data_IF_573547375889
#
_entry.id   IF_573547375889
#
_cell.length_a   1.000
_cell.length_b   1.000
_cell.length_c   1.000
_cell.angle_alpha   90.00
_cell.angle_beta   90.00
_cell.angle_gamma   90.00
#
_symmetry.space_group_name_H-M   'P 1'
#
loop_
_entity.id
_entity.type
_entity.pdbx_description
1 polymer ?
#
# COMPACT_ATOMS: atom_id res chain seq x y z
N UNK A 1 20.83 -4.93 4.97
CA UNK A 1 21.71 -3.97 5.32
C UNK A 1 22.46 -4.29 6.68
N UNK A 2 21.83 -3.97 7.59
CA UNK A 2 21.99 -4.46 9.13
C UNK A 2 22.33 -5.75 9.50
N UNK A 3 22.37 -6.47 8.96
CA UNK A 3 22.45 -8.00 8.86
C UNK A 3 24.06 -8.51 8.37
N UNK A 4 23.76 -7.68 7.31
CA UNK A 4 25.04 -7.43 6.28
C UNK A 4 26.75 -6.97 6.55
N UNK A 5 26.03 -6.22 7.43
CA UNK A 5 27.49 -5.16 7.90
C UNK A 5 28.05 -5.21 9.76
N UNK A 6 27.01 -5.88 10.19
CA UNK A 6 27.00 -6.24 11.80
C UNK A 6 26.58 -7.82 12.58
N UNK A 7 26.03 -8.32 11.80
CA UNK A 7 25.90 -9.98 11.50
C UNK A 7 24.21 -9.82 12.46
N UNK A 8 23.80 -10.62 14.04
CA UNK A 8 22.90 -10.69 14.71
C UNK A 8 22.68 -9.07 15.35
N UNK A 9 23.50 -8.72 15.60
CA UNK A 9 23.35 -6.90 16.59
C UNK A 9 23.30 -6.01 15.40
N UNK A 10 23.37 -6.45 13.99
CA UNK A 10 22.92 -4.90 13.05
C UNK A 10 21.50 -5.82 12.99
N UNK A 11 20.96 -6.95 12.75
CA UNK A 11 19.61 -7.10 12.31
C UNK A 11 18.64 -6.65 13.44
N UNK A 12 19.16 -6.69 14.88
CA UNK A 12 18.53 -6.20 16.02
C UNK A 12 18.36 -4.23 16.08
N UNK A 13 19.48 -3.58 16.00
CA UNK A 13 19.29 -2.48 15.35
C UNK A 13 18.74 -1.97 14.04
N UNK A 14 19.17 -2.51 13.47
CA UNK A 14 18.08 -2.28 12.32
C UNK A 14 16.57 -2.29 12.35
N UNK A 15 16.35 -3.66 12.74
CA UNK A 15 14.88 -3.63 13.72
C UNK A 15 14.11 -2.55 14.10
N UNK A 16 14.86 -2.52 15.22
CA UNK A 16 14.50 -1.26 16.35
C UNK A 16 14.72 0.01 15.45
N UNK A 17 15.64 0.37 15.12
CA UNK A 17 15.91 1.74 14.25
C UNK A 17 14.02 1.86 13.32
N UNK A 18 14.06 0.38 12.74
CA UNK A 18 13.17 0.49 11.81
C UNK A 18 11.47 0.83 11.83
N UNK A 19 11.49 -0.31 13.37
CA UNK A 19 10.87 -0.11 14.10
C UNK A 19 9.55 0.62 15.43
N UNK A 20 11.23 1.01 16.42
CA UNK A 20 11.16 1.57 17.31
C UNK A 20 10.39 3.35 16.62
N UNK A 21 10.80 4.18 15.99
CA UNK A 21 9.46 5.48 16.15
C UNK A 21 8.11 5.43 15.81
N UNK A 22 7.72 4.44 14.81
CA UNK A 22 6.71 3.70 14.13
C UNK A 22 5.99 3.44 15.81
N UNK A 23 6.26 2.52 16.90
CA UNK A 23 6.13 1.94 17.71
C UNK A 23 5.79 3.09 18.56
N UNK A 24 6.59 4.28 19.02
CA UNK A 24 6.00 5.05 19.48
C UNK A 24 5.31 6.12 19.33
N UNK A 25 4.98 6.20 17.72
CA UNK A 25 4.35 7.49 17.46
C UNK A 25 2.69 6.67 18.18
N UNK A 26 3.03 5.09 17.55
CA UNK A 26 1.38 4.40 17.94
C UNK A 26 1.05 4.12 19.31
N UNK A 27 2.05 3.82 20.32
CA UNK A 27 1.87 4.01 21.61
C UNK A 27 0.92 5.68 21.45
N UNK A 28 1.72 6.60 21.73
CA UNK A 28 1.13 8.05 22.43
C UNK A 28 0.08 7.98 21.44
N UNK A 29 -0.39 7.97 20.12
CA UNK A 29 -1.50 8.03 19.64
C UNK A 29 -2.39 7.37 19.88
N UNK A 30 -2.52 6.24 20.34
CA UNK A 30 -3.07 5.08 20.89
C UNK A 30 -3.50 5.39 22.32
N UNK A 31 -2.47 6.10 23.09
CA UNK A 31 -2.75 6.76 24.51
C UNK A 31 -3.73 7.84 24.42
N UNK A 32 -3.66 8.63 23.40
CA UNK A 32 -4.11 10.06 23.08
C UNK A 32 -5.89 9.68 23.18
N UNK A 33 -6.04 8.70 21.91
CA UNK A 33 -6.85 8.00 21.51
C UNK A 33 -8.36 7.39 22.87
N UNK A 34 -7.27 7.05 23.41
CA UNK A 34 -8.23 6.19 24.68
C UNK A 34 -8.48 7.32 25.52
N UNK A 35 -7.29 8.54 26.17
CA UNK A 35 -8.16 9.94 26.77
C UNK A 35 -8.93 10.32 26.11
N UNK A 36 -9.38 10.96 24.92
CA UNK A 36 -10.35 11.60 24.21
C UNK A 36 -11.42 10.65 23.78
N UNK A 37 -11.50 9.39 24.30
CA UNK A 37 -12.58 8.21 23.87
C UNK A 37 -14.19 8.58 23.56
N UNK A 38 -14.68 9.07 24.62
CA UNK A 38 -15.70 10.07 24.66
C UNK A 38 -16.17 11.28 23.44
N UNK A 39 -14.95 11.97 23.26
CA UNK A 39 -15.35 13.13 22.36
C UNK A 39 -15.77 12.82 20.82
N UNK A 40 -16.63 13.61 20.01
CA UNK A 40 -17.84 13.66 18.82
C UNK A 40 -16.31 13.61 17.72
N UNK A 41 -15.25 13.99 17.48
CA UNK A 41 -14.24 14.23 17.03
C UNK A 41 -14.17 12.94 16.53
N UNK A 42 -14.09 11.96 17.02
CA UNK A 42 -13.30 10.49 16.82
C UNK A 42 -13.88 10.18 15.57
N UNK A 43 -15.49 10.16 15.69
CA UNK A 43 -16.35 9.99 14.34
C UNK A 43 -16.26 10.38 13.16
N UNK A 44 -15.45 11.55 13.05
CA UNK A 44 -15.45 12.62 11.61
C UNK A 44 -14.15 11.95 11.34
N UNK A 45 -13.23 11.39 12.43
CA UNK A 45 -11.71 11.26 12.06
C UNK A 45 -11.58 9.68 11.62
N UNK A 46 -12.55 8.77 11.91
CA UNK A 46 -13.11 7.44 11.35
C UNK A 46 -13.82 7.55 10.09
N UNK A 47 -14.58 8.66 9.88
CA UNK A 47 -15.57 8.86 8.88
C UNK A 47 -14.37 9.24 7.56
N UNK A 48 -13.27 10.24 8.41
CA UNK A 48 -12.50 10.66 7.22
C UNK A 48 -11.30 9.24 6.60
N UNK A 49 -10.93 8.75 7.85
CA UNK A 49 -9.95 7.95 7.84
C UNK A 49 -10.28 6.56 6.19
N UNK A 50 -11.51 6.37 5.96
CA UNK A 50 -11.70 5.32 5.25
C UNK A 50 -11.82 6.00 3.63
N UNK A 51 -12.15 6.95 3.08
CA UNK A 51 -11.83 7.62 1.88
C UNK A 51 -10.46 7.72 1.87
N UNK A 52 -9.82 8.79 3.06
CA UNK A 52 -8.47 9.11 2.62
C UNK A 52 -7.65 7.81 2.40
N UNK A 53 -8.05 6.55 2.81
CA UNK A 53 -6.85 5.08 3.03
C UNK A 53 -7.46 4.85 1.34
N UNK A 54 -8.70 4.99 0.99
CA UNK A 54 -8.94 4.26 -0.55
C UNK A 54 -8.04 5.52 -1.48
N UNK A 55 -8.27 6.83 -1.16
CA UNK A 55 -7.46 7.52 -2.36
C UNK A 55 -5.94 7.77 -1.93
N UNK A 56 -5.90 7.55 -0.87
CA UNK A 56 -4.20 7.21 -0.86
C UNK A 56 -3.78 6.07 -1.94
N UNK A 57 -4.44 5.32 -2.17
CA UNK A 57 -4.44 3.85 -2.24
C UNK A 57 -4.70 4.15 -4.30
N UNK A 58 -5.53 4.48 -4.74
CA UNK A 58 -5.90 4.84 -6.17
C UNK A 58 -5.25 5.65 -6.36
N UNK A 59 -4.48 7.25 -5.73
CA UNK A 59 -3.53 7.87 -6.16
C UNK A 59 -2.29 7.14 -6.62
N UNK A 60 -1.63 6.62 -5.60
CA UNK A 60 -0.73 5.58 -5.60
C UNK A 60 -0.68 4.41 -7.45
N UNK A 61 -1.97 4.10 -7.57
CA UNK A 61 -2.08 3.06 -8.62
C UNK A 61 -2.39 4.13 -9.81
N UNK A 62 -2.84 5.45 -9.88
CA UNK A 62 -2.78 6.01 -10.74
C UNK A 62 -1.60 6.28 -11.29
N UNK A 63 -0.42 6.75 -10.47
CA UNK A 63 1.06 7.17 -10.27
C UNK A 63 2.07 5.89 -10.80
N UNK A 64 1.50 4.85 -10.16
CA UNK A 64 2.02 3.35 -11.05
C UNK A 64 2.07 3.33 -12.46
N UNK A 65 0.40 3.91 -12.65
CA UNK A 65 0.14 3.75 -14.18
C UNK A 65 0.50 4.43 -15.10
N UNK A 66 0.56 5.96 -14.80
CA UNK A 66 1.18 7.09 -15.55
C UNK A 66 2.99 6.36 -16.17
N UNK A 67 3.36 6.26 -15.21
CA UNK A 67 5.07 5.90 -14.88
C UNK A 67 5.05 4.74 -16.23
N UNK A 68 4.45 3.77 -16.05
CA UNK A 68 4.21 2.62 -16.18
C UNK A 68 3.92 2.25 -17.75
N UNK A 69 2.66 3.38 -18.83
CA UNK A 69 2.04 3.31 -19.34
C UNK A 69 2.30 4.90 -20.39
N UNK A 70 3.23 4.74 -21.26
CA UNK A 70 3.66 6.30 -22.05
C UNK A 70 3.52 5.64 -22.85
N UNK A 71 2.67 4.72 -23.64
CA UNK A 71 2.33 4.42 -25.43
C UNK A 71 0.95 4.23 -24.47
N UNK A 72 -0.18 4.27 -25.71
CA UNK A 72 -1.82 4.31 -25.43
C UNK A 72 -1.94 2.74 -25.93
N UNK A 73 -1.02 1.75 -26.26
CA UNK A 73 -1.22 0.07 -25.88
C UNK A 73 -1.42 -0.10 -24.71
N UNK A 74 0.16 0.35 -23.62
CA UNK A 74 0.20 0.30 -21.90
C UNK A 74 -1.42 0.87 -21.50
N UNK A 75 -1.89 1.59 -21.75
CA UNK A 75 -2.50 2.33 -21.50
C UNK A 75 -3.76 2.00 -21.61
N UNK A 76 -4.39 1.10 -22.43
CA UNK A 76 -5.66 0.18 -22.86
C UNK A 76 -5.05 -1.20 -21.64
N UNK A 77 -3.72 -1.66 -21.69
CA UNK A 77 -3.72 -2.94 -20.98
C UNK A 77 -3.61 -2.81 -19.57
N UNK A 78 -3.12 -1.41 -19.16
CA UNK A 78 -3.65 -0.88 -17.93
C UNK A 78 -5.65 -0.78 -17.78
N UNK A 79 -6.04 -0.12 -18.75
CA UNK A 79 -7.54 -0.16 -18.22
C UNK A 79 -8.25 -1.48 -18.26
N UNK A 80 -8.09 -2.11 -19.06
CA UNK A 80 -8.28 -3.62 -19.34
C UNK A 80 -7.89 -4.04 -18.01
N UNK A 81 -6.99 -4.08 -17.54
CA UNK A 81 -6.36 -4.98 -16.28
C UNK A 81 -7.43 -4.60 -15.12
N UNK A 82 -7.40 -3.01 -14.74
CA UNK A 82 -8.42 -2.46 -14.28
C UNK A 82 -10.02 -2.49 -14.12
N UNK A 83 -10.47 -2.85 -15.44
CA UNK A 83 -11.58 -2.95 -15.89
C UNK A 83 -12.08 -4.84 -15.37
N UNK A 84 -11.04 -5.61 -15.84
CA UNK A 84 -11.32 -6.64 -15.19
C UNK A 84 -11.12 -7.41 -13.47
N UNK A 85 -10.38 -6.25 -12.97
CA UNK A 85 -10.32 -6.36 -11.58
C UNK A 85 -11.60 -5.94 -10.76
N UNK A 86 -12.19 -5.19 -11.69
CA UNK A 86 -13.31 -4.48 -10.95
C UNK A 86 -14.50 -5.13 -11.00
N UNK A 87 -14.86 -6.64 -12.26
CA UNK A 87 -15.42 -7.39 -12.23
C UNK A 87 -15.46 -8.49 -11.25
N UNK A 88 -16.20 -8.14 -10.30
CA UNK A 88 -16.14 -9.24 -9.04
C UNK A 88 -16.22 -10.52 -8.80
N UNK A 89 -16.11 -11.18 -10.01
CA UNK A 89 -15.88 -12.86 -10.31
C UNK A 89 -14.57 -13.29 -10.49
N UNK A 90 -13.96 -12.42 -11.01
CA UNK A 90 -12.27 -12.98 -11.31
C UNK A 90 -11.49 -12.18 -10.36
N UNK A 91 -10.88 -13.41 -9.70
CA UNK A 91 -9.71 -13.65 -8.11
C UNK A 91 -8.69 -12.69 -8.97
N UNK A 92 -8.28 -11.75 -8.27
CA UNK A 92 -7.09 -10.77 -8.48
C UNK A 92 -5.76 -12.04 -8.82
N UNK A 93 -5.82 -13.06 -8.49
CA UNK A 93 -4.75 -13.83 -8.69
C UNK A 93 -4.56 -14.06 -10.31
N UNK A 94 -5.91 -14.34 -11.08
CA UNK A 94 -5.89 -14.31 -12.47
C UNK A 94 -5.23 -13.44 -13.51
N UNK A 95 -5.43 -12.19 -13.15
CA UNK A 95 -5.16 -10.90 -13.50
C UNK A 95 -3.19 -10.96 -13.42
N UNK A 96 -3.45 -11.28 -12.13
CA UNK A 96 -1.58 -10.90 -12.32
C UNK A 96 -0.61 -11.92 -12.82
N UNK A 97 -1.37 -13.36 -12.87
CA UNK A 97 -0.65 -14.28 -13.53
C UNK A 97 -0.79 -14.17 -15.03
N UNK A 98 -1.69 -13.57 -15.54
CA UNK A 98 -2.30 -13.61 -16.95
C UNK A 98 -0.89 -12.08 -17.29
N UNK A 99 -1.07 -11.57 -16.42
CA UNK A 99 0.04 -10.27 -16.64
C UNK A 99 1.59 -10.58 -16.47
N UNK A 100 1.77 -11.64 -15.73
CA UNK A 100 2.71 -11.87 -15.28
C UNK A 100 3.26 -13.08 -16.45
N UNK A 101 2.83 -13.86 -17.07
CA UNK A 101 2.96 -14.91 -18.64
C UNK A 101 3.46 -13.93 -19.85
N UNK A 102 2.18 -12.63 -19.65
CA UNK A 102 2.54 -11.91 -21.23
C UNK A 102 3.61 -10.90 -21.16
N UNK A 103 3.98 -10.55 -20.19
CA UNK A 103 5.47 -10.09 -19.18
C UNK A 103 6.82 -10.86 -19.56
N UNK A 104 6.68 -12.59 -19.71
CA UNK A 104 7.95 -12.95 -20.02
C UNK A 104 7.88 -13.32 -21.26
N UNK A 105 6.47 -13.40 -21.92
CA UNK A 105 6.30 -13.72 -23.82
C UNK A 105 6.82 -12.15 -24.61
N UNK A 106 6.93 -11.13 -23.62
CA UNK A 106 7.39 -9.88 -24.12
C UNK A 106 8.21 -9.26 -23.78
N UNK A 107 9.10 -9.80 -22.91
CA UNK A 107 10.47 -9.11 -22.25
C UNK A 107 11.54 -9.86 -22.54
#
# INVERSE_FOLDING_TARGET
VGWHVAGWAGLLVSSIAKFGPSSIVTLLVMGAWRRFKDRPWRRIVQAGLVPLTVGLVAASGILIAEASAPTWRLAAIVALATGLSMSKRLHPLWVLAGGALLGLLFA
#
